data_IF_430860673392
#
_entry.id   IF_430860673392
#
_cell.length_a   1.000
_cell.length_b   1.000
_cell.length_c   1.000
_cell.angle_alpha   90.00
_cell.angle_beta   90.00
_cell.angle_gamma   90.00
#
_symmetry.space_group_name_H-M   'P 1'
#
loop_
_entity.id
_entity.type
_entity.pdbx_description
1 polymer ?
#
# COMPACT_ATOMS: atom_id res chain seq x y z
N UNK A 1 -13.98 -17.74 -19.75
CA UNK A 1 -14.67 -16.60 -18.80
C UNK A 1 -13.96 -17.03 -17.20
N UNK A 2 -13.83 -17.79 -16.95
CA UNK A 2 -13.35 -17.81 -15.27
C UNK A 2 -12.06 -17.90 -15.54
N UNK A 3 -11.20 -18.17 -16.55
CA UNK A 3 -9.74 -17.99 -16.42
C UNK A 3 -9.07 -16.32 -16.34
N UNK A 4 -10.63 -15.43 -17.02
CA UNK A 4 -9.88 -14.02 -17.23
C UNK A 4 -10.19 -13.96 -15.66
N UNK A 5 -11.46 -14.26 -15.00
CA UNK A 5 -12.17 -13.88 -13.06
C UNK A 5 -10.54 -14.32 -12.85
N UNK A 6 -9.98 -15.30 -12.80
CA UNK A 6 -8.64 -15.82 -12.07
C UNK A 6 -7.60 -14.99 -12.46
N UNK A 7 -7.25 -14.59 -13.36
CA UNK A 7 -6.43 -13.53 -13.90
C UNK A 7 -6.54 -12.28 -13.15
N UNK A 8 -7.53 -11.85 -13.12
CA UNK A 8 -7.69 -10.63 -12.99
C UNK A 8 -8.08 -10.31 -11.46
N UNK A 9 -8.63 -11.52 -10.76
CA UNK A 9 -8.37 -11.72 -9.54
C UNK A 9 -7.12 -11.68 -8.41
N UNK A 10 -6.15 -12.30 -9.13
CA UNK A 10 -4.83 -12.92 -8.53
C UNK A 10 -4.14 -11.16 -8.88
N UNK A 11 -4.32 -10.65 -9.88
CA UNK A 11 -3.99 -9.55 -10.73
C UNK A 11 -4.45 -8.50 -9.12
N UNK A 12 -5.45 -8.12 -8.76
CA UNK A 12 -5.93 -7.06 -7.68
C UNK A 12 -5.58 -7.50 -6.93
N UNK A 13 -5.59 -8.80 -5.92
CA UNK A 13 -4.60 -9.10 -5.03
C UNK A 13 -3.49 -8.44 -4.67
N UNK A 14 -2.49 -8.65 -6.30
CA UNK A 14 -1.13 -7.97 -6.13
C UNK A 14 -1.19 -6.69 -5.97
N UNK A 15 -2.04 -5.76 -7.11
CA UNK A 15 -2.48 -4.91 -7.33
C UNK A 15 -3.02 -3.93 -6.54
N UNK A 16 -4.07 -4.14 -5.97
CA UNK A 16 -5.00 -3.39 -5.63
C UNK A 16 -5.24 -3.20 -3.85
N UNK A 17 -5.13 -5.10 -3.78
CA UNK A 17 -4.99 -4.98 -2.42
C UNK A 17 -3.37 -4.24 -1.29
N UNK A 18 -2.76 -4.36 -2.55
CA UNK A 18 -1.10 -3.70 -1.79
C UNK A 18 -1.57 -1.83 -1.79
N UNK A 19 -2.47 -1.23 -2.36
CA UNK A 19 -2.23 0.10 -2.39
C UNK A 19 -2.25 0.64 -1.50
N UNK A 20 -3.02 0.40 -0.36
CA UNK A 20 -3.57 1.06 1.14
C UNK A 20 -1.91 1.00 1.72
N UNK A 21 -1.29 -0.28 1.61
CA UNK A 21 -0.09 -0.55 2.61
C UNK A 21 0.98 0.18 2.00
N UNK A 22 1.20 0.42 0.71
CA UNK A 22 1.75 1.01 0.06
C UNK A 22 1.97 2.47 -0.22
N UNK A 23 1.10 3.03 0.66
CA UNK A 23 0.37 4.50 0.84
C UNK A 23 0.75 4.69 2.52
N UNK A 24 0.36 3.69 3.24
CA UNK A 24 0.33 4.10 4.37
C UNK A 24 1.64 4.65 5.50
N UNK A 25 2.90 3.27 5.32
CA UNK A 25 4.29 3.67 5.29
C UNK A 25 4.67 4.63 5.20
N UNK A 26 4.82 5.12 3.90
CA UNK A 26 5.29 6.60 4.16
C UNK A 26 4.93 7.90 4.93
N UNK A 27 3.57 7.10 4.35
CA UNK A 27 2.53 8.27 5.66
C UNK A 27 2.87 8.39 7.18
N UNK A 28 2.66 7.69 7.68
CA UNK A 28 3.63 7.38 8.94
C UNK A 28 4.64 7.56 8.92
N UNK A 29 5.53 7.28 8.30
CA UNK A 29 6.80 7.90 8.68
C UNK A 29 6.84 9.60 8.59
N UNK A 30 6.05 9.98 7.28
CA UNK A 30 5.83 11.76 7.38
C UNK A 30 5.72 12.45 8.43
N UNK A 31 4.52 11.61 9.08
CA UNK A 31 3.79 11.96 10.37
C UNK A 31 4.93 11.75 11.50
N UNK A 32 5.98 10.78 11.95
CA UNK A 32 6.71 10.65 12.95
C UNK A 32 7.63 11.39 12.39
N UNK A 33 7.92 11.87 11.11
CA UNK A 33 9.30 13.12 10.95
C UNK A 33 9.28 14.37 11.48
N UNK A 34 7.83 14.46 10.74
CA UNK A 34 6.94 15.64 11.38
C UNK A 34 6.29 16.03 13.15
N UNK A 35 7.19 14.85 13.53
CA UNK A 35 6.66 15.54 14.79
C UNK A 35 5.00 15.14 15.33
N UNK A 36 4.26 14.91 14.32
CA UNK A 36 2.58 14.36 14.43
C UNK A 36 2.78 13.51 15.60
N UNK A 37 3.46 12.88 15.21
CA UNK A 37 3.08 11.25 15.92
C UNK A 37 4.28 11.15 16.66
N UNK A 38 4.20 11.21 17.80
CA UNK A 38 5.40 11.51 19.17
C UNK A 38 5.65 10.00 19.44
N UNK A 39 6.56 10.04 19.90
CA UNK A 39 7.45 8.70 20.02
C UNK A 39 6.72 7.44 20.70
N UNK A 40 6.14 7.99 21.88
CA UNK A 40 5.41 7.38 23.06
C UNK A 40 3.71 6.74 22.29
N UNK A 41 4.01 7.06 20.74
CA UNK A 41 2.54 6.63 20.07
C UNK A 41 2.97 5.94 18.82
N UNK A 42 4.08 5.54 18.51
CA UNK A 42 4.76 5.18 17.21
C UNK A 42 3.74 3.82 16.74
N UNK A 43 4.38 2.92 17.74
CA UNK A 43 3.00 1.62 17.63
C UNK A 43 1.75 0.91 17.26
N UNK A 44 0.92 2.11 18.49
CA UNK A 44 -0.47 2.51 18.23
C UNK A 44 -1.21 3.46 16.93
N UNK A 45 -0.29 4.06 16.56
CA UNK A 45 -0.45 5.08 15.45
C UNK A 45 -0.36 4.03 13.86
N UNK A 46 0.64 3.38 13.89
CA UNK A 46 0.99 2.52 12.81
C UNK A 46 -0.26 1.30 12.87
N UNK A 47 -0.71 1.10 13.63
CA UNK A 47 -1.67 0.10 14.09
C UNK A 47 -3.63 0.93 13.67
N UNK A 48 -3.21 2.65 13.87
CA UNK A 48 -4.58 3.26 13.66
C UNK A 48 -4.51 3.43 12.21
N UNK A 49 -3.36 3.61 11.30
CA UNK A 49 -3.10 3.62 10.50
C UNK A 49 -3.79 2.56 9.54
N UNK A 50 -3.08 1.16 9.68
CA UNK A 50 -3.54 -0.33 9.06
C UNK A 50 -4.59 -0.22 9.22
N UNK A 51 -5.52 -0.22 10.29
CA UNK A 51 -7.10 -0.31 10.62
C UNK A 51 -7.49 0.88 9.65
N UNK A 52 -7.39 1.92 9.60
CA UNK A 52 -8.20 2.91 8.98
C UNK A 52 -7.70 2.95 7.27
N UNK A 53 -6.82 2.40 6.61
CA UNK A 53 -6.43 1.97 4.92
C UNK A 53 -7.10 0.74 4.72
N UNK A 54 -6.03 -0.25 5.43
CA UNK A 54 -5.40 -1.54 5.21
C UNK A 54 -7.28 -2.44 5.55
N UNK A 55 -7.70 -2.16 6.70
CA UNK A 55 -8.74 -2.43 7.50
C UNK A 55 -8.23 -3.88 7.61
N UNK A 56 -7.22 -3.95 8.20
CA UNK A 56 -6.72 -5.17 9.21
C UNK A 56 -6.35 -4.71 11.00
N UNK A 57 -6.25 -5.51 11.20
CA UNK A 57 -5.96 -5.54 12.84
C UNK A 57 -4.80 -6.69 13.29
N UNK A 58 -4.15 -6.31 14.36
CA UNK A 58 -3.25 -7.72 15.05
C UNK A 58 -4.13 -8.94 15.34
N UNK A 59 -3.29 -9.38 15.35
CA UNK A 59 -3.85 -11.23 15.53
C UNK A 59 -4.87 -11.64 16.94
N UNK A 60 -5.65 -12.14 16.93
CA UNK A 60 -6.89 -12.56 18.15
C UNK A 60 -6.85 -11.08 19.06
N UNK A 61 -7.26 -9.92 18.09
CA UNK A 61 -7.37 -9.02 18.79
C UNK A 61 -6.45 -7.95 20.47
N UNK A 62 -5.07 -8.45 20.15
CA UNK A 62 -4.08 -8.16 21.11
C UNK A 62 -3.97 -6.83 20.41
N UNK A 63 -4.03 -5.51 21.76
CA UNK A 63 -3.44 -4.22 21.73
C UNK A 63 -1.75 -4.67 21.89
N UNK A 64 -1.48 -4.01 20.87
CA UNK A 64 0.09 -4.06 20.38
C UNK A 64 0.50 -2.71 21.21
N UNK A 65 1.03 -2.71 22.12
CA UNK A 65 1.66 -1.44 23.15
C UNK A 65 2.80 -0.89 22.35
N UNK A 66 3.54 0.34 22.87
CA UNK A 66 4.54 0.93 22.84
C UNK A 66 6.09 0.08 23.00
N UNK A 67 6.09 -0.89 23.90
CA UNK A 67 6.74 -1.74 24.23
C UNK A 67 7.46 -2.55 22.52
N UNK A 68 6.77 -2.83 21.65
CA UNK A 68 7.00 -2.97 20.20
C UNK A 68 6.99 -1.82 19.23
N UNK A 69 7.84 -2.13 17.99
CA UNK A 69 7.93 -1.31 16.78
C UNK A 69 7.65 -2.08 15.73
N UNK A 70 6.21 -2.01 15.36
CA UNK A 70 5.89 -2.99 14.51
C UNK A 70 6.18 -2.77 13.15
N UNK A 71 6.12 -1.46 13.25
CA UNK A 71 6.66 -0.60 11.44
C UNK A 71 8.19 -0.93 11.16
N UNK A 72 9.34 -1.09 12.28
CA UNK A 72 10.39 -1.32 12.12
C UNK A 72 10.72 -3.24 11.41
N UNK A 73 9.77 -3.84 12.06
CA UNK A 73 9.76 -5.18 11.05
C UNK A 73 9.51 -5.40 9.86
N UNK A 74 9.23 -3.93 8.70
CA UNK A 74 9.12 -3.96 7.56
C UNK A 74 10.62 -3.64 7.07
N UNK A 75 11.28 -4.20 6.50
CA UNK A 75 12.32 -3.91 5.73
C UNK A 75 12.87 -2.38 5.70
N UNK A 76 12.20 -1.86 4.97
CA UNK A 76 11.99 -0.49 4.21
C UNK A 76 12.17 0.23 5.05
N UNK A 77 11.61 0.58 6.43
CA UNK A 77 11.67 0.91 7.58
C UNK A 77 13.04 1.30 8.10
N UNK A 78 13.70 0.23 9.01
CA UNK A 78 14.93 0.16 9.04
C UNK A 78 16.25 0.43 8.17
N UNK A 79 15.84 0.07 6.82
CA UNK A 79 16.50 0.07 5.57
C UNK A 79 16.81 1.45 4.99
N UNK A 80 16.13 2.67 6.06
CA UNK A 80 15.28 3.84 5.58
C UNK A 80 15.57 3.73 3.79
N UNK A 81 14.64 3.16 3.34
CA UNK A 81 13.99 3.08 1.83
C UNK A 81 13.36 3.60 1.32
N UNK A 82 12.67 4.54 0.63
CA UNK A 82 11.08 5.40 0.37
C UNK A 82 10.48 4.37 -0.23
N UNK A 83 9.27 3.98 0.31
CA UNK A 83 8.14 3.57 0.39
C UNK A 83 7.22 3.76 -1.06
N UNK A 84 6.99 5.35 -0.94
CA UNK A 84 5.63 5.94 -1.70
C UNK A 84 5.94 5.73 -3.22
N UNK A 85 7.64 5.65 -3.62
CA UNK A 85 7.69 4.90 -5.06
C UNK A 85 6.58 3.95 -5.60
N UNK A 86 6.76 2.79 -4.38
CA UNK A 86 5.96 1.74 -4.89
C UNK A 86 4.31 1.67 -4.89
N UNK A 87 3.74 2.31 -4.54
CA UNK A 87 2.29 3.21 -4.62
C UNK A 87 2.05 3.92 -6.33
N UNK A 88 3.16 4.86 -6.35
CA UNK A 88 2.99 5.39 -7.25
C UNK A 88 3.36 4.84 -8.38
N UNK A 89 4.09 3.78 -8.94
CA UNK A 89 4.55 2.57 -9.76
C UNK A 89 3.48 1.84 -9.83
N UNK A 90 2.29 2.05 -9.12
CA UNK A 90 1.47 0.58 -9.15
C UNK A 90 -0.07 1.33 -9.94
N UNK A 91 -0.12 3.04 -9.80
CA UNK A 91 -0.47 3.58 -10.85
C UNK A 91 -0.13 4.04 -12.06
N UNK A 92 1.29 4.52 -12.11
CA UNK A 92 1.63 4.62 -13.08
C UNK A 92 1.55 3.16 -14.52
N UNK A 93 2.27 2.31 -13.60
CA UNK A 93 1.93 0.99 -14.17
C UNK A 93 0.96 1.09 -15.49
N UNK A 94 -0.86 0.71 -14.73
CA UNK A 94 -1.77 1.22 -15.63
C UNK A 94 -2.01 2.25 -16.46
N UNK A 95 -1.64 3.74 -16.29
CA UNK A 95 -1.62 4.48 -16.83
C UNK A 95 -0.87 4.30 -18.33
N UNK A 96 0.28 3.75 -17.91
CA UNK A 96 1.54 3.45 -19.20
C UNK A 96 1.06 2.07 -19.82
N UNK A 97 0.69 1.24 -19.10
CA UNK A 97 0.30 0.31 -20.12
C UNK A 97 -1.14 0.71 -20.92
N UNK A 98 -2.22 1.36 -20.47
CA UNK A 98 -3.65 1.93 -21.11
C UNK A 98 -2.93 2.73 -22.35
N UNK A 99 -2.16 3.73 -22.11
CA UNK A 99 -1.40 4.36 -23.56
C UNK A 99 -0.86 3.71 -24.32
N UNK A 100 -0.14 3.11 -23.77
CA UNK A 100 0.50 1.58 -24.59
C UNK A 100 -0.16 0.82 -25.60
N UNK A 101 -1.18 0.39 -25.11
CA UNK A 101 -2.17 -0.07 -25.56
C UNK A 101 -3.43 0.31 -26.40
N UNK A 102 -3.76 1.73 -26.36
CA UNK A 102 -4.00 2.57 -27.67
C UNK A 102 -3.12 2.92 -28.52
N UNK A 103 -1.99 2.90 -28.23
CA UNK A 103 -0.84 3.66 -29.34
C UNK A 103 -0.60 2.03 -30.16
N UNK A 104 -0.33 0.96 -30.11
CA UNK A 104 -0.34 -0.04 -30.88
C UNK A 104 -2.16 -0.42 -31.02
N UNK A 105 -3.18 0.24 -30.99
CA UNK A 105 -4.67 -0.39 -32.02
C UNK A 105 -5.12 -1.72 -31.22
N UNK A 106 -4.32 -1.50 -29.81
CA UNK A 106 -4.88 -3.07 -29.21
C UNK A 106 -5.98 -2.67 -28.50
N UNK A 107 -6.21 -1.61 -27.71
CA UNK A 107 -7.53 -0.71 -27.12
C UNK A 107 -7.64 -0.04 -27.34
N UNK A 108 -9.24 0.13 -27.77
CA UNK A 108 -9.90 1.69 -27.92
C UNK A 108 -10.63 1.96 -26.92
N UNK A 109 -10.94 3.31 -26.53
CA UNK A 109 -11.29 3.21 -25.01
C UNK A 109 -12.99 3.92 -25.72
N UNK A 110 -13.01 4.42 -26.71
CA UNK A 110 -14.93 4.78 -27.35
C UNK A 110 -15.18 3.36 -27.17
N UNK A 111 -14.77 2.00 -27.41
CA UNK A 111 -15.45 1.07 -27.60
C UNK A 111 -15.51 -0.09 -26.15
N UNK A 112 -15.61 0.88 -24.80
CA UNK A 112 -15.26 0.05 -23.84
C UNK A 112 -16.57 0.03 -22.75
#
# INVERSE_FOLDING_TARGET
REDNINALFQMALERVAFLPFGLLIDKWRWDVFNGNIPEGSWNTEWWNMRKKYQKVEPPNGEVRGEEFFDAGAKYHVPADSKYMSYFVAHILEFQLHRSMCITAGQYNPENA
#
